data_IF_964100386779
#
_entry.id   IF_964100386779
#
_cell.length_a   1.000
_cell.length_b   1.000
_cell.length_c   1.000
_cell.angle_alpha   90.00
_cell.angle_beta   90.00
_cell.angle_gamma   90.00
#
_symmetry.space_group_name_H-M   'P 1'
#
loop_
_entity.id
_entity.type
_entity.pdbx_description
1 polymer ?
#
# COMPACT_ATOMS: atom_id res chain seq x y z
N UNK A 1 9.02 23.36 66.08
CA UNK A 1 7.71 23.55 65.29
C UNK A 1 7.76 23.27 64.15
N UNK A 2 6.88 22.70 63.82
CA UNK A 2 6.83 21.55 62.45
C UNK A 2 6.54 22.51 61.02
N UNK A 3 7.89 22.72 60.29
CA UNK A 3 6.97 23.07 59.05
C UNK A 3 6.94 22.48 57.88
N UNK A 4 5.57 22.20 57.63
CA UNK A 4 4.94 21.26 56.64
C UNK A 4 5.05 22.11 55.18
N UNK A 5 5.95 21.73 54.07
CA UNK A 5 5.40 22.41 52.64
C UNK A 5 4.47 22.70 52.40
N UNK A 6 3.99 23.54 51.46
CA UNK A 6 2.16 23.39 51.10
C UNK A 6 3.04 23.06 49.47
N UNK A 7 2.63 21.93 48.53
CA UNK A 7 2.63 21.07 47.46
C UNK A 7 1.70 21.89 46.67
N UNK A 8 2.51 22.96 45.76
CA UNK A 8 1.48 23.56 44.76
C UNK A 8 0.97 22.43 44.00
N UNK A 9 -0.74 22.66 43.50
CA UNK A 9 -1.41 21.43 42.40
C UNK A 9 -0.57 21.37 41.25
N UNK A 10 0.32 20.57 40.99
CA UNK A 10 1.11 20.26 39.60
C UNK A 10 -0.30 20.30 38.52
N UNK A 11 -0.29 21.20 37.95
CA UNK A 11 -1.45 21.65 36.53
C UNK A 11 -0.93 20.57 35.43
N UNK A 12 -1.93 19.54 35.61
CA UNK A 12 -1.66 18.31 34.54
C UNK A 12 -2.01 19.01 33.41
N UNK A 13 -0.47 18.51 32.16
CA UNK A 13 -0.50 19.09 31.17
C UNK A 13 -2.00 18.55 29.89
N UNK A 14 -2.80 20.23 29.86
CA UNK A 14 -4.15 20.08 28.84
C UNK A 14 -4.03 19.33 27.88
N UNK A 15 -4.26 17.93 27.96
CA UNK A 15 -4.65 16.84 26.91
C UNK A 15 -5.50 17.49 25.97
N UNK A 16 -5.20 16.93 24.13
CA UNK A 16 -6.31 17.59 23.52
C UNK A 16 -7.28 16.54 23.23
N UNK A 17 -7.74 15.91 24.25
CA UNK A 17 -8.28 14.61 24.38
C UNK A 17 -9.70 14.76 24.97
N UNK A 18 -9.20 15.97 25.95
CA UNK A 18 -10.06 16.54 27.22
C UNK A 18 -11.37 17.71 26.77
N UNK A 19 -11.00 18.06 25.56
CA UNK A 19 -11.87 19.06 25.17
C UNK A 19 -12.89 19.07 24.16
N UNK A 20 -13.08 17.82 23.70
CA UNK A 20 -13.96 17.69 22.40
C UNK A 20 -14.24 18.86 21.55
N UNK A 21 -13.02 19.28 20.65
CA UNK A 21 -12.98 19.77 20.21
C UNK A 21 -13.41 19.98 18.71
N UNK A 22 -14.67 19.82 18.60
CA UNK A 22 -15.15 19.52 17.20
C UNK A 22 -15.29 20.60 16.54
N UNK A 23 -15.20 20.36 15.22
CA UNK A 23 -15.43 21.78 13.87
C UNK A 23 -16.93 21.94 14.19
N UNK A 24 -17.70 23.59 13.85
CA UNK A 24 -19.17 23.86 14.38
C UNK A 24 -19.48 24.59 13.08
N UNK A 25 -20.44 24.02 12.22
CA UNK A 25 -20.64 24.29 10.81
C UNK A 25 -21.01 26.20 10.70
N UNK A 26 -21.17 27.20 11.98
CA UNK A 26 -21.31 27.97 12.16
C UNK A 26 -20.21 28.66 11.58
N UNK A 27 -18.97 28.10 11.82
CA UNK A 27 -17.24 28.75 11.52
C UNK A 27 -17.04 28.79 9.72
N UNK A 28 -17.64 27.79 9.07
CA UNK A 28 -18.04 27.70 7.31
C UNK A 28 -18.28 29.30 7.18
N UNK A 29 -19.32 29.88 8.00
CA UNK A 29 -19.84 31.23 7.08
C UNK A 29 -18.94 32.20 7.91
N UNK A 30 -18.59 32.60 9.27
CA UNK A 30 -18.06 32.97 10.18
C UNK A 30 -16.82 33.19 9.54
N UNK A 31 -16.28 32.62 9.50
CA UNK A 31 -14.39 32.40 9.14
C UNK A 31 -13.83 31.68 7.48
N UNK A 32 -14.79 31.25 7.30
CA UNK A 32 -14.86 30.80 5.85
C UNK A 32 -13.58 29.58 5.76
N UNK A 33 -14.33 28.63 6.91
CA UNK A 33 -13.16 27.19 7.29
C UNK A 33 -14.11 25.63 6.57
N UNK A 34 -13.32 24.68 6.45
CA UNK A 34 -14.69 23.69 6.34
C UNK A 34 -13.48 22.66 6.84
N UNK A 35 -14.55 21.35 7.62
CA UNK A 35 -13.79 20.46 7.95
C UNK A 35 -13.10 19.44 7.10
N UNK A 36 -12.30 19.69 6.96
CA UNK A 36 -11.26 18.58 5.55
C UNK A 36 -9.59 18.83 6.01
N UNK A 37 -9.20 17.62 6.25
CA UNK A 37 -9.36 16.43 6.48
C UNK A 37 -10.17 16.33 7.74
N UNK A 38 -10.58 15.06 7.84
CA UNK A 38 -11.13 14.68 9.32
C UNK A 38 -10.44 15.35 10.33
N UNK A 39 -11.13 16.14 11.55
CA UNK A 39 -10.16 17.08 12.73
C UNK A 39 -9.20 17.77 12.49
N UNK A 40 -9.10 18.34 11.27
CA UNK A 40 -8.47 19.71 10.55
C UNK A 40 -9.37 20.75 9.96
N UNK A 41 -9.35 21.65 10.13
CA UNK A 41 -9.89 23.03 9.23
C UNK A 41 -9.05 23.33 8.18
N UNK A 42 -9.64 23.47 7.02
CA UNK A 42 -8.73 23.92 5.17
C UNK A 42 -9.50 25.73 5.46
N UNK A 43 -8.99 26.82 5.35
CA UNK A 43 -9.38 27.71 4.82
C UNK A 43 -9.76 27.66 3.76
N UNK A 44 -10.59 28.19 3.28
CA UNK A 44 -11.81 28.38 1.79
C UNK A 44 -11.07 29.38 0.77
N UNK A 45 -10.58 30.66 1.56
CA UNK A 45 -9.86 31.50 0.58
C UNK A 45 -8.38 30.93 0.40
N UNK A 46 -7.64 30.60 1.23
CA UNK A 46 -5.77 30.23 1.28
C UNK A 46 -5.76 28.62 0.83
N UNK A 47 -6.86 28.07 1.34
CA UNK A 47 -6.36 26.42 1.12
C UNK A 47 -4.96 25.95 2.72
N UNK A 48 -4.78 27.18 3.05
CA UNK A 48 -4.23 26.92 4.51
C UNK A 48 -4.91 25.63 5.63
N UNK A 49 -4.14 25.14 6.20
CA UNK A 49 -4.67 23.50 7.42
C UNK A 49 -4.41 24.18 9.10
N UNK A 50 -5.81 24.41 9.54
CA UNK A 50 -5.57 24.28 10.77
C UNK A 50 -5.79 23.39 11.52
N UNK A 51 -4.29 22.76 12.12
CA UNK A 51 -4.67 21.14 12.93
C UNK A 51 -5.23 21.47 14.27
N UNK A 52 -5.51 22.41 14.84
CA UNK A 52 -6.29 22.62 16.38
C UNK A 52 -7.39 23.62 16.35
N UNK A 53 -8.52 22.45 16.02
CA UNK A 53 -9.71 22.59 15.77
C UNK A 53 -10.31 23.55 16.93
N UNK A 54 -10.08 24.97 17.21
CA UNK A 54 -10.72 25.95 18.14
C UNK A 54 -10.55 27.03 17.54
N UNK A 55 -12.02 27.87 18.02
CA UNK A 55 -13.00 29.15 17.14
C UNK A 55 -11.22 30.19 16.95
N UNK A 56 -10.92 30.14 18.10
CA UNK A 56 -9.37 31.60 18.62
C UNK A 56 -8.69 30.94 17.29
N UNK A 57 -8.28 29.53 16.93
CA UNK A 57 -7.30 29.69 15.50
C UNK A 57 -7.44 30.14 14.61
N UNK A 58 -9.20 29.59 14.39
CA UNK A 58 -9.87 30.28 12.92
C UNK A 58 -9.73 31.35 12.87
N UNK A 59 -10.11 32.20 13.87
CA UNK A 59 -10.50 33.77 13.80
C UNK A 59 -9.33 34.56 13.55
N UNK A 60 -8.41 33.81 14.83
CA UNK A 60 -7.17 34.53 14.44
C UNK A 60 -6.70 34.17 12.49
N UNK A 61 -6.60 33.33 12.56
CA UNK A 61 -6.41 32.93 10.41
C UNK A 61 -6.93 33.77 10.16
N UNK A 62 -8.30 33.71 10.52
CA UNK A 62 -9.34 34.41 9.33
C UNK A 62 -8.59 36.40 9.44
N UNK A 63 -8.60 36.54 10.74
CA UNK A 63 -8.59 38.32 10.77
C UNK A 63 -6.90 38.65 10.68
N UNK A 64 -5.71 37.65 10.58
CA UNK A 64 -4.78 38.03 10.48
C UNK A 64 -3.97 38.17 8.75
N UNK A 65 -4.73 37.41 8.17
CA UNK A 65 -4.52 36.79 6.86
C UNK A 65 -5.67 37.63 5.45
N UNK A 66 -7.02 37.15 6.06
CA UNK A 66 -8.26 37.80 5.01
C UNK A 66 -8.85 38.57 6.08
N UNK A 67 -8.08 39.75 6.69
CA UNK A 67 -8.50 41.27 6.79
C UNK A 67 -9.67 41.92 6.12
N UNK A 68 -9.19 41.93 4.84
CA UNK A 68 -9.85 42.86 3.78
C UNK A 68 -10.55 42.18 3.06
N UNK A 69 -11.21 40.75 2.95
CA UNK A 69 -12.19 40.21 2.71
C UNK A 69 -13.60 41.11 3.53
N UNK A 70 -13.87 41.03 4.77
CA UNK A 70 -14.73 41.52 5.43
C UNK A 70 -14.98 43.30 5.26
N UNK A 71 -14.09 43.68 3.90
CA UNK A 71 -14.07 45.36 3.12
C UNK A 71 -14.81 45.31 2.27
N UNK A 72 -14.92 44.20 1.61
CA UNK A 72 -16.03 43.68 0.28
C UNK A 72 -17.36 42.74 0.73
N UNK A 73 -17.40 41.92 1.64
CA UNK A 73 -18.71 41.57 2.21
C UNK A 73 -18.54 41.35 3.31
N UNK A 74 -20.18 41.79 3.78
CA UNK A 74 -20.98 41.48 5.05
C UNK A 74 -21.31 40.58 5.34
N UNK A 75 -20.77 39.94 6.37
CA UNK A 75 -20.75 38.67 7.19
C UNK A 75 -22.13 38.50 6.76
N UNK A 76 -22.82 37.07 6.82
CA UNK A 76 -24.30 36.80 6.58
C UNK A 76 -24.78 37.66 5.57
N UNK A 77 -24.69 38.04 4.29
CA UNK A 77 -25.01 38.39 3.21
C UNK A 77 -25.51 37.24 2.59
N UNK A 78 -26.19 37.56 1.75
CA UNK A 78 -26.77 37.00 0.32
C UNK A 78 -25.49 36.16 -0.40
N UNK A 79 -24.72 37.60 -0.64
CA UNK A 79 -23.53 37.66 -1.73
C UNK A 79 -22.69 37.22 -0.75
N UNK A 80 -22.39 37.21 0.68
CA UNK A 80 -21.21 36.47 1.28
C UNK A 80 -21.84 34.88 1.18
N UNK A 81 -23.06 34.35 1.66
CA UNK A 81 -23.29 32.46 1.89
C UNK A 81 -23.27 32.11 0.32
N UNK A 82 -23.23 32.88 -0.66
CA UNK A 82 -23.19 32.32 -2.05
C UNK A 82 -21.89 32.08 -2.44
N UNK A 83 -20.88 33.32 -1.62
CA UNK A 83 -19.89 32.94 -2.19
C UNK A 83 -18.97 32.31 -1.25
N UNK A 84 -19.31 31.84 -0.48
CA UNK A 84 -18.87 30.67 0.97
C UNK A 84 -19.59 29.03 0.45
N UNK A 85 -20.81 29.37 -0.40
CA UNK A 85 -21.01 27.93 -1.25
C UNK A 85 -20.10 27.57 -2.82
N UNK A 86 -20.00 28.95 -3.31
CA UNK A 86 -19.39 28.31 -4.43
C UNK A 86 -17.53 28.15 -4.06
N UNK A 87 -16.84 28.38 -3.19
CA UNK A 87 -15.73 28.30 -2.90
C UNK A 87 -15.44 26.52 -2.03
N UNK A 88 -16.34 26.26 -1.10
CA UNK A 88 -17.06 25.05 -1.31
C UNK A 88 -17.23 24.15 -2.38
N UNK A 89 -17.84 24.75 -2.97
CA UNK A 89 -18.16 23.40 -4.39
C UNK A 89 -16.70 23.42 -5.20
N UNK A 90 -16.07 24.69 -5.21
CA UNK A 90 -14.93 24.71 -5.65
C UNK A 90 -14.02 23.67 -5.20
N UNK A 91 -13.49 23.70 -3.61
CA UNK A 91 -12.45 22.95 -3.03
C UNK A 91 -13.20 21.36 -3.21
N UNK A 92 -14.57 21.33 -3.17
CA UNK A 92 -15.42 19.48 -3.69
C UNK A 92 -14.89 18.90 -4.86
N UNK A 93 -15.42 19.86 -5.83
CA UNK A 93 -14.48 19.57 -7.29
C UNK A 93 -12.94 19.20 -7.50
N UNK A 94 -12.19 20.05 -6.88
CA UNK A 94 -10.66 19.83 -6.75
C UNK A 94 -10.45 18.31 -6.04
N UNK A 95 -11.40 18.34 -5.19
CA UNK A 95 -11.33 16.59 -4.39
C UNK A 95 -11.23 15.66 -5.25
N UNK A 96 -12.34 15.96 -5.91
CA UNK A 96 -13.27 14.68 -6.43
C UNK A 96 -12.83 14.12 -7.85
N UNK A 97 -11.63 15.31 -8.81
CA UNK A 97 -10.63 15.30 -9.45
C UNK A 97 -9.62 14.29 -9.28
N UNK A 98 -9.04 14.57 -7.91
CA UNK A 98 -7.76 14.20 -7.30
C UNK A 98 -8.22 12.68 -6.93
N UNK A 99 -9.51 12.45 -6.69
CA UNK A 99 -9.72 10.76 -6.15
C UNK A 99 -9.78 10.00 -7.36
N UNK A 100 -11.09 10.69 -8.15
CA UNK A 100 -10.73 10.19 -9.73
C UNK A 100 -9.49 9.67 -10.53
N UNK A 101 -8.91 10.38 -10.39
CA UNK A 101 -7.29 10.07 -10.85
C UNK A 101 -6.54 9.36 -10.39
N UNK A 102 -7.11 9.18 -8.65
CA UNK A 102 -6.37 8.06 -7.88
C UNK A 102 -6.98 6.76 -7.95
N UNK A 103 -8.22 6.57 -8.40
CA UNK A 103 -8.96 5.15 -8.95
C UNK A 103 -8.36 5.09 -10.28
N UNK A 104 -8.67 5.90 -11.21
CA UNK A 104 -8.01 5.41 -12.66
C UNK A 104 -6.46 5.02 -12.72
N UNK A 105 -5.42 5.80 -11.68
CA UNK A 105 -4.23 5.25 -11.55
C UNK A 105 -3.89 4.06 -11.02
N UNK A 106 -5.45 3.69 -9.90
CA UNK A 106 -5.30 2.16 -9.24
C UNK A 106 -5.91 1.34 -10.58
N UNK A 107 -6.56 1.21 -10.74
CA UNK A 107 -7.23 0.22 -12.20
C UNK A 107 -6.42 0.12 -13.15
N UNK A 108 -5.63 0.67 -13.47
CA UNK A 108 -4.04 0.85 -14.91
C UNK A 108 -3.21 0.10 -13.75
N UNK A 109 -2.95 0.21 -12.66
CA UNK A 109 -1.89 -0.59 -11.73
C UNK A 109 -2.51 -2.31 -11.63
N UNK A 110 -3.76 -2.24 -11.28
CA UNK A 110 -4.04 -3.75 -11.41
C UNK A 110 -4.39 -4.34 -12.35
N UNK A 111 -4.46 -3.47 -13.55
CA UNK A 111 -4.65 -3.92 -14.97
C UNK A 111 -2.85 -4.57 -15.25
N UNK A 112 -1.90 -3.77 -15.15
CA UNK A 112 -0.73 -4.38 -15.36
C UNK A 112 0.16 -5.13 -14.11
N UNK A 113 -0.50 -5.57 -13.23
CA UNK A 113 -0.19 -6.82 -12.50
C UNK A 113 -0.70 -7.95 -12.74
N UNK A 114 -2.13 -7.77 -13.13
CA UNK A 114 -2.71 -9.13 -14.10
C UNK A 114 -2.04 -9.58 -14.84
N UNK A 115 -1.60 -8.54 -16.05
CA UNK A 115 -0.76 -9.02 -17.31
C UNK A 115 0.40 -9.88 -16.92
N UNK A 116 1.32 -8.98 -16.04
CA UNK A 116 2.58 -9.61 -15.57
C UNK A 116 2.56 -10.92 -14.70
N UNK A 117 1.66 -11.16 -13.94
CA UNK A 117 0.97 -12.46 -13.54
C UNK A 117 0.71 -13.12 -14.63
N UNK A 118 -0.09 -13.38 -15.57
CA UNK A 118 -0.06 -13.81 -16.21
C UNK A 118 1.04 -14.57 -17.40
N UNK A 119 1.55 -13.65 -17.60
CA UNK A 119 3.03 -13.84 -18.43
C UNK A 119 3.83 -14.74 -17.64
N UNK A 120 4.20 -14.61 -16.41
CA UNK A 120 4.54 -15.14 -15.27
C UNK A 120 4.25 -16.81 -15.42
N UNK A 121 2.23 -16.74 -15.26
CA UNK A 121 1.97 -18.03 -15.05
C UNK A 121 2.08 -18.63 -16.70
N UNK A 122 2.03 -18.34 -17.44
CA UNK A 122 2.59 -19.05 -18.60
C UNK A 122 3.88 -19.28 -19.21
N UNK A 123 5.17 -18.63 -18.15
CA UNK A 123 5.83 -19.03 -18.50
C UNK A 123 6.79 -18.29 -19.68
N UNK A 124 6.35 -17.13 -19.87
CA UNK A 124 6.33 -15.82 -21.11
C UNK A 124 7.80 -15.17 -20.15
N UNK A 125 8.72 -14.24 -21.16
CA UNK A 125 9.23 -13.82 -20.88
C UNK A 125 8.45 -12.52 -20.52
N UNK A 126 9.36 -11.76 -19.41
CA UNK A 126 8.45 -10.10 -19.05
C UNK A 126 8.77 -9.55 -19.71
N UNK A 127 9.66 -9.52 -21.20
CA UNK A 127 10.07 -8.46 -22.27
C UNK A 127 8.59 -8.26 -23.33
N UNK A 128 8.14 -9.31 -23.47
CA UNK A 128 7.18 -9.67 -24.14
C UNK A 128 5.82 -8.94 -23.24
N UNK A 129 6.08 -7.59 -22.60
CA UNK A 129 4.92 -7.22 -21.48
C UNK A 129 4.30 -6.17 -22.99
N UNK A 130 6.11 -5.05 -23.48
CA UNK A 130 5.46 -4.11 -24.21
C UNK A 130 4.79 -4.46 -25.04
N UNK A 131 4.86 -5.46 -25.75
CA UNK A 131 4.11 -6.39 -26.79
C UNK A 131 3.06 -6.18 -26.86
N UNK A 132 2.53 -6.84 -25.14
CA UNK A 132 1.33 -7.06 -24.76
C UNK A 132 0.56 -5.81 -25.05
N UNK A 133 0.83 -4.50 -24.90
CA UNK A 133 0.48 -3.25 -24.31
C UNK A 133 0.12 -2.86 -25.97
N UNK A 134 1.65 -3.06 -26.83
CA UNK A 134 1.10 -2.75 -28.41
C UNK A 134 -0.05 -3.49 -29.66
N UNK A 135 -0.33 -4.47 -28.68
CA UNK A 135 -1.05 -5.33 -29.49
C UNK A 135 -2.76 -4.60 -29.22
N UNK A 136 -2.64 -4.50 -27.91
CA UNK A 136 -3.83 -3.71 -27.23
C UNK A 136 -4.53 -2.45 -27.80
N UNK A 137 -3.38 -1.43 -27.94
CA UNK A 137 -3.05 -0.36 -28.99
C UNK A 137 -3.55 -0.94 -30.25
N UNK A 138 -3.15 -1.80 -30.62
CA UNK A 138 -3.59 -1.37 -32.24
C UNK A 138 -4.72 -2.59 -32.79
N UNK A 139 -5.40 -3.19 -31.90
CA UNK A 139 -6.68 -3.74 -31.78
C UNK A 139 -8.00 -2.58 -31.49
N UNK A 140 -7.49 -1.72 -30.21
CA UNK A 140 -8.53 -1.00 -29.82
C UNK A 140 -8.66 0.26 -30.75
N UNK A 141 -7.44 0.34 -31.49
CA UNK A 141 -7.67 1.14 -32.89
C UNK A 141 -8.89 1.05 -33.70
N UNK A 142 -8.78 -0.26 -34.02
CA UNK A 142 -9.50 -0.62 -34.88
C UNK A 142 -10.81 -0.84 -34.35
N UNK A 143 -11.18 -1.68 -33.35
CA UNK A 143 -12.31 -1.94 -32.35
C UNK A 143 -13.28 -1.08 -31.96
N UNK A 144 -12.75 0.02 -32.29
CA UNK A 144 -13.21 1.43 -31.29
C UNK A 144 -13.43 2.91 -32.00
N UNK A 145 -13.02 2.12 -33.48
CA UNK A 145 -13.13 3.26 -34.45
C UNK A 145 -14.10 4.22 -34.34
N UNK A 146 -15.50 3.75 -33.94
CA UNK A 146 -17.07 4.44 -33.75
C UNK A 146 -16.95 4.77 -32.69
N UNK A 147 -16.90 4.37 -31.49
CA UNK A 147 -17.30 4.72 -30.26
C UNK A 147 -16.71 6.23 -29.94
N UNK A 148 -17.54 6.81 -29.06
CA UNK A 148 -17.29 8.35 -28.60
C UNK A 148 -16.26 8.36 -27.44
N UNK A 149 -16.06 7.44 -27.21
CA UNK A 149 -15.00 7.41 -26.15
C UNK A 149 -13.69 6.33 -26.09
N UNK A 150 -13.36 6.73 -27.64
CA UNK A 150 -12.14 6.13 -28.18
C UNK A 150 -10.77 6.82 -27.29
N UNK A 151 -11.19 8.04 -27.34
CA UNK A 151 -9.77 8.85 -27.35
C UNK A 151 -9.64 8.06 -25.49
N UNK A 152 -10.64 7.97 -24.90
CA UNK A 152 -10.53 7.63 -23.41
C UNK A 152 -9.45 6.25 -23.21
N UNK A 153 -10.47 5.54 -23.94
CA UNK A 153 -9.81 4.06 -23.88
C UNK A 153 -8.68 4.26 -24.08
N UNK A 154 -8.02 4.48 -25.42
CA UNK A 154 -6.81 4.56 -25.71
C UNK A 154 -5.67 5.37 -24.33
N UNK A 155 -6.03 6.23 -24.08
CA UNK A 155 -5.41 6.81 -23.38
C UNK A 155 -4.86 6.01 -22.07
N UNK A 156 -6.62 5.51 -21.40
CA UNK A 156 -6.27 4.02 -20.24
C UNK A 156 -5.00 3.12 -20.95
N UNK A 157 -5.17 2.13 -21.80
CA UNK A 157 -4.41 1.63 -22.14
C UNK A 157 -2.82 2.00 -22.73
N UNK A 158 -2.64 3.07 -22.88
CA UNK A 158 -1.20 3.72 -23.23
C UNK A 158 -0.64 4.32 -21.91
N UNK A 159 -1.74 4.26 -20.73
CA UNK A 159 -1.51 4.29 -19.16
C UNK A 159 -0.83 2.97 -18.73
N UNK A 160 -1.23 1.88 -19.18
CA UNK A 160 -0.40 0.73 -18.46
C UNK A 160 1.03 0.50 -18.61
N UNK A 161 1.48 0.32 -17.28
CA UNK A 161 2.71 0.68 -16.97
C UNK A 161 3.26 -1.15 -17.28
N UNK A 162 3.69 -1.18 -18.07
CA UNK A 162 4.38 -2.37 -18.76
C UNK A 162 5.67 -2.64 -19.20
N UNK A 163 6.43 -1.54 -19.01
CA UNK A 163 8.09 -1.76 -19.16
C UNK A 163 8.81 -2.72 -18.65
N UNK A 164 9.74 -3.13 -19.02
CA UNK A 164 10.17 -4.55 -18.42
C UNK A 164 10.89 -4.34 -17.19
N UNK A 165 11.08 -3.38 -16.67
CA UNK A 165 11.60 -3.18 -15.25
C UNK A 165 10.66 -3.46 -14.60
N UNK A 166 9.59 -2.69 -14.60
CA UNK A 166 8.31 -2.46 -13.83
C UNK A 166 7.69 -4.07 -13.79
N UNK A 167 7.64 -4.96 -14.83
CA UNK A 167 7.23 -6.30 -14.83
C UNK A 167 8.12 -6.82 -14.07
N UNK A 168 9.09 -6.89 -14.23
CA UNK A 168 10.42 -7.62 -13.51
C UNK A 168 9.74 -7.36 -11.68
N UNK A 169 10.11 -6.11 -11.34
CA UNK A 169 9.20 -5.78 -10.31
C UNK A 169 7.87 -6.17 -9.68
N UNK A 170 6.82 -5.85 -10.12
CA UNK A 170 5.53 -6.70 -10.17
C UNK A 170 5.91 -8.16 -10.06
N UNK A 171 6.10 -9.22 -11.22
CA UNK A 171 6.31 -10.06 -11.19
C UNK A 171 6.99 -10.58 -9.56
N UNK A 172 8.20 -10.21 -9.02
CA UNK A 172 8.57 -10.13 -7.90
C UNK A 172 8.07 -9.77 -6.66
N UNK A 173 7.63 -9.11 -6.41
CA UNK A 173 6.16 -8.24 -5.84
C UNK A 173 5.36 -9.40 -5.56
N UNK A 174 4.82 -10.04 -6.51
CA UNK A 174 3.69 -10.97 -6.58
C UNK A 174 4.64 -12.50 -6.13
N UNK A 175 5.67 -12.60 -6.51
CA UNK A 175 6.48 -13.99 -6.02
C UNK A 175 6.40 -13.84 -4.56
N UNK A 176 6.99 -12.90 -3.85
CA UNK A 176 7.00 -12.60 -2.52
C UNK A 176 6.20 -12.41 -1.32
N UNK A 177 4.83 -11.92 -2.15
CA UNK A 177 3.49 -12.39 -1.31
C UNK A 177 2.87 -13.53 -1.58
N UNK A 178 2.83 -14.20 -2.67
CA UNK A 178 2.47 -15.99 -2.68
C UNK A 178 3.68 -16.39 -1.42
N UNK A 179 4.46 -16.63 -1.38
CA UNK A 179 6.20 -16.86 -0.39
C UNK A 179 5.37 -16.17 1.22
N UNK A 180 5.18 -14.95 1.18
CA UNK A 180 4.50 -14.61 2.77
C UNK A 180 3.05 -15.65 2.76
N UNK A 181 2.31 -15.87 1.98
CA UNK A 181 1.54 -16.69 2.28
C UNK A 181 2.07 -18.08 2.38
N UNK A 182 2.77 -18.35 2.18
CA UNK A 182 3.38 -20.43 1.93
C UNK A 182 3.68 -20.07 3.37
N UNK A 183 4.57 -19.04 4.05
CA UNK A 183 5.24 -19.21 5.43
C UNK A 183 4.29 -19.00 6.41
N UNK A 184 3.24 -18.30 6.23
CA UNK A 184 1.89 -17.95 7.19
C UNK A 184 1.00 -19.10 7.15
N UNK A 185 0.93 -19.94 6.47
CA UNK A 185 0.16 -21.22 6.08
C UNK A 185 1.15 -22.59 6.66
N UNK A 186 1.88 -22.23 6.76
CA UNK A 186 2.96 -23.62 7.27
C UNK A 186 3.03 -23.14 8.58
N UNK A 187 3.78 -22.28 9.60
CA UNK A 187 3.33 -21.75 10.46
C UNK A 187 2.23 -21.82 11.09
N UNK A 188 1.00 -21.84 10.80
CA UNK A 188 -0.01 -22.13 11.15
C UNK A 188 -0.43 -23.90 11.22
N UNK A 189 0.01 -24.44 10.36
CA UNK A 189 0.33 -26.05 9.82
C UNK A 189 0.75 -26.69 11.52
N UNK A 190 -0.53 -27.32 11.87
CA UNK A 190 0.17 -28.45 12.87
C UNK A 190 1.35 -29.36 12.86
N UNK A 191 1.76 -29.91 12.05
CA UNK A 191 2.66 -30.47 11.03
C UNK A 191 3.26 -30.36 9.99
N UNK A 192 4.14 -30.50 9.02
CA UNK A 192 4.36 -30.34 7.50
C UNK A 192 5.54 -30.92 7.34
N UNK A 193 6.04 -31.44 6.39
CA UNK A 193 7.56 -31.79 5.98
C UNK A 193 7.97 -31.26 5.04
N UNK A 194 9.41 -30.95 4.91
CA UNK A 194 10.15 -30.72 3.64
C UNK A 194 10.31 -31.46 2.20
N UNK A 195 10.87 -31.35 1.16
CA UNK A 195 11.64 -32.19 1.06
C UNK A 195 12.62 -31.16 -0.36
N UNK A 196 13.76 -31.11 0.18
CA UNK A 196 14.92 -30.45 -0.36
C UNK A 196 15.44 -31.18 -2.22
N UNK A 197 15.75 -30.31 -2.97
CA UNK A 197 16.76 -30.61 -3.91
C UNK A 197 17.34 -29.67 -4.30
N UNK A 198 19.01 -30.17 -4.42
CA UNK A 198 19.97 -29.85 -5.23
C UNK A 198 20.16 -29.42 -6.84
N UNK A 199 19.53 -28.26 -7.13
CA UNK A 199 19.77 -27.48 -8.38
C UNK A 199 20.77 -26.79 -8.79
N UNK A 200 21.41 -27.28 -9.94
CA UNK A 200 22.48 -26.20 -10.33
C UNK A 200 22.24 -25.28 -11.34
N UNK A 201 22.35 -24.32 -11.05
CA UNK A 201 21.89 -22.72 -12.03
C UNK A 201 23.21 -23.38 -13.23
N UNK A 202 22.87 -22.40 -14.41
CA UNK A 202 23.63 -22.39 -15.49
C UNK A 202 25.13 -21.23 -14.89
N UNK A 203 24.97 -20.65 -14.17
CA UNK A 203 26.00 -19.82 -13.43
C UNK A 203 26.74 -20.86 -12.49
N UNK A 204 26.93 -21.83 -12.62
CA UNK A 204 27.90 -22.96 -11.41
C UNK A 204 27.27 -22.23 -9.81
N UNK A 205 26.05 -21.86 -9.57
CA UNK A 205 25.83 -21.73 -8.49
C UNK A 205 24.96 -22.72 -7.86
N UNK A 206 24.99 -23.49 -7.04
CA UNK A 206 24.60 -24.48 -6.37
C UNK A 206 23.67 -23.63 -5.86
N UNK A 207 21.64 -24.50 -5.93
CA UNK A 207 20.52 -23.62 -5.22
C UNK A 207 19.98 -24.74 -4.69
N UNK A 208 19.68 -24.08 -3.53
CA UNK A 208 18.76 -25.34 -2.94
C UNK A 208 17.39 -25.19 -2.62
N UNK A 209 16.55 -26.16 -3.63
CA UNK A 209 14.83 -25.75 -3.64
C UNK A 209 14.31 -26.34 -2.67
N UNK A 210 14.09 -25.86 -1.60
CA UNK A 210 12.39 -26.36 -0.87
C UNK A 210 11.14 -25.95 -1.06
N UNK A 211 10.96 -27.52 -1.12
CA UNK A 211 8.97 -27.75 -1.06
C UNK A 211 9.25 -28.02 0.35
N UNK A 212 7.64 -27.69 0.48
CA UNK A 212 6.64 -27.75 1.80
C UNK A 212 5.82 -28.50 1.40
N UNK A 213 5.15 -29.61 2.25
CA UNK A 213 4.24 -30.41 2.90
C UNK A 213 3.62 -30.20 3.80
N UNK A 214 2.40 -29.06 3.76
CA UNK A 214 1.79 -28.61 4.60
C UNK A 214 0.24 -29.20 4.97
N UNK A 215 -0.51 -28.96 5.95
CA UNK A 215 -2.18 -28.87 6.57
C UNK A 215 -2.37 -27.10 6.11
N UNK A 216 -3.30 -27.32 5.12
CA UNK A 216 -4.30 -26.40 5.34
C UNK A 216 -5.53 -26.28 6.40
N UNK A 217 -5.63 -24.95 6.70
CA UNK A 217 -6.72 -24.51 7.56
C UNK A 217 -8.07 -25.61 7.80
N UNK A 218 -8.33 -26.30 6.52
CA UNK A 218 -9.43 -27.37 6.43
C UNK A 218 -8.86 -28.28 6.32
N UNK A 219 -7.59 -28.84 7.10
CA UNK A 219 -7.01 -30.08 7.24
C UNK A 219 -6.09 -30.84 6.05
N UNK A 220 -6.90 -30.06 5.06
CA UNK A 220 -5.85 -30.70 3.25
C UNK A 220 -4.73 -30.31 3.16
N UNK A 221 -4.27 -31.46 2.69
CA UNK A 221 -2.57 -31.64 2.46
C UNK A 221 -2.38 -30.17 1.03
N UNK A 222 -1.71 -29.58 1.28
CA UNK A 222 -0.90 -28.29 0.27
C UNK A 222 0.49 -28.67 0.00
N UNK A 223 1.28 -28.78 -1.29
CA UNK A 223 2.76 -28.54 -1.38
C UNK A 223 2.73 -27.67 -2.34
N UNK A 224 3.73 -27.09 -1.79
CA UNK A 224 4.12 -25.61 -2.41
C UNK A 224 5.56 -25.31 -2.28
N UNK A 225 6.46 -24.52 -3.21
CA UNK A 225 7.68 -24.03 -2.75
C UNK A 225 8.12 -23.02 -2.29
N UNK A 226 8.76 -23.62 -0.87
CA UNK A 226 8.66 -22.83 0.43
C UNK A 226 10.38 -21.34 -0.16
N UNK A 227 11.42 -22.00 -0.49
CA UNK A 227 12.26 -21.25 -1.01
C UNK A 227 13.01 -21.46 -1.79
N UNK A 228 14.25 -20.65 -2.57
CA UNK A 228 15.37 -21.18 -3.57
C UNK A 228 16.43 -20.39 -2.61
N UNK A 229 16.99 -21.39 -2.15
CA UNK A 229 18.10 -20.77 -1.07
C UNK A 229 20.21 -20.57 -1.93
N UNK A 230 20.29 -19.84 -2.31
CA UNK A 230 21.51 -19.95 -2.72
C UNK A 230 22.84 -20.36 -1.80
N UNK A 231 23.45 -21.95 -2.37
CA UNK A 231 23.89 -22.42 -1.59
C UNK A 231 26.18 -21.49 -1.92
N UNK A 232 26.33 -20.76 -1.08
CA UNK A 232 27.93 -20.12 -1.42
C UNK A 232 28.96 -20.72 -1.01
N UNK A 233 29.56 -21.46 -2.06
CA UNK A 233 30.81 -21.90 -2.39
C UNK A 233 30.99 -23.72 -1.80
N UNK A 234 30.07 -24.10 -0.84
CA UNK A 234 30.09 -25.62 -0.51
C UNK A 234 29.11 -26.04 -0.16
N UNK A 235 28.49 -27.34 -1.13
CA UNK A 235 27.51 -27.97 -0.88
C UNK A 235 27.99 -29.42 0.14
N UNK A 236 28.22 -28.98 1.02
CA UNK A 236 28.37 -29.97 2.34
C UNK A 236 27.06 -30.16 2.86
N UNK A 237 26.48 -30.82 3.46
CA UNK A 237 25.15 -31.15 4.48
C UNK A 237 25.28 -30.22 5.72
N UNK A 238 26.78 -29.94 6.25
CA UNK A 238 26.66 -28.85 7.09
C UNK A 238 25.76 -27.26 6.97
N UNK A 239 26.52 -27.51 5.74
CA UNK A 239 26.00 -25.70 5.01
C UNK A 239 24.71 -25.57 4.56
N UNK A 240 24.43 -26.90 4.28
CA UNK A 240 22.80 -27.15 3.85
C UNK A 240 21.93 -27.18 4.96
N UNK A 241 22.55 -27.94 5.98
CA UNK A 241 21.71 -27.74 7.13
C UNK A 241 21.45 -26.17 7.87
N UNK A 242 22.38 -26.15 7.97
CA UNK A 242 22.87 -23.97 8.40
C UNK A 242 21.84 -23.19 7.83
N UNK A 243 21.86 -23.43 5.94
CA UNK A 243 21.13 -22.47 5.20
C UNK A 243 19.67 -22.31 5.50
N UNK A 244 19.11 -23.76 6.43
CA UNK A 244 17.77 -23.88 6.41
C UNK A 244 17.33 -23.66 7.62
N UNK A 245 18.49 -23.98 8.90
CA UNK A 245 17.86 -23.52 9.64
C UNK A 245 17.97 -22.21 10.05
N UNK A 246 18.83 -21.38 9.51
CA UNK A 246 19.10 -19.83 9.55
C UNK A 246 17.34 -19.30 9.13
N UNK A 247 16.58 -19.76 7.76
CA UNK A 247 16.02 -19.74 7.06
C UNK A 247 14.63 -19.98 7.96
N UNK A 248 14.23 -20.77 8.26
CA UNK A 248 13.54 -21.20 9.39
C UNK A 248 13.31 -20.33 10.82
N UNK A 249 14.37 -19.87 11.00
CA UNK A 249 14.59 -18.89 12.30
C UNK A 249 14.70 -17.28 11.52
N UNK A 250 14.70 -17.22 10.36
CA UNK A 250 14.59 -16.03 9.75
C UNK A 250 12.67 -15.31 9.68
N UNK A 251 12.27 -16.77 9.54
CA UNK A 251 11.05 -16.58 8.92
C UNK A 251 10.10 -17.23 10.17
N UNK A 252 10.72 -17.93 11.12
CA UNK A 252 9.34 -17.98 12.67
C UNK A 252 8.79 -19.21 12.37
N UNK A 253 9.41 -20.31 11.76
CA UNK A 253 9.06 -21.46 11.08
C UNK A 253 9.06 -22.17 12.27
N UNK A 254 7.81 -23.17 13.12
CA UNK A 254 8.29 -23.98 13.61
C UNK A 254 9.07 -25.19 13.65
N UNK A 255 10.43 -25.82 14.58
CA UNK A 255 10.67 -26.43 13.94
C UNK A 255 10.15 -27.95 14.41
N UNK A 256 9.45 -27.50 15.74
CA UNK A 256 8.87 -29.11 16.57
C UNK A 256 7.65 -29.43 15.83
N UNK A 257 6.99 -28.67 14.87
CA UNK A 257 6.38 -29.15 13.78
C UNK A 257 6.71 -29.88 12.78
N UNK A 258 7.77 -29.84 12.67
CA UNK A 258 8.81 -30.61 11.06
C UNK A 258 8.46 -32.21 11.46
N UNK A 259 7.89 -32.98 10.59
CA UNK A 259 7.79 -34.28 11.09
C UNK A 259 8.64 -35.15 9.96
N UNK A 260 9.38 -34.97 8.66
CA UNK A 260 9.93 -35.18 8.11
C UNK A 260 10.93 -34.43 6.89
N UNK A 261 12.15 -34.31 6.29
CA UNK A 261 12.97 -34.24 5.91
C UNK A 261 13.00 -34.94 4.60
N UNK A 262 13.35 -34.94 3.36
CA UNK A 262 13.47 -35.59 2.63
C UNK A 262 14.36 -35.35 1.02
N UNK A 263 15.54 -35.63 1.45
CA UNK A 263 16.47 -35.40 0.64
C UNK A 263 17.12 -36.67 -1.15
N UNK A 264 17.33 -36.03 -2.16
CA UNK A 264 17.34 -36.58 -3.70
C UNK A 264 18.59 -37.72 -2.89
N UNK A 265 19.27 -37.58 -1.41
CA UNK A 265 20.17 -38.90 -1.47
C UNK A 265 21.31 -38.67 -2.18
N UNK A 266 22.42 -37.64 -2.26
CA UNK A 266 23.63 -37.37 -2.64
C UNK A 266 24.30 -37.11 -2.16
N UNK A 267 24.07 -36.53 -1.07
CA UNK A 267 25.27 -35.52 0.20
C UNK A 267 24.78 -36.35 1.99
N UNK A 268 24.39 -37.00 2.30
CA UNK A 268 24.44 -38.43 3.24
C UNK A 268 25.91 -38.91 3.05
N UNK A 269 26.89 -38.20 3.37
CA UNK A 269 28.07 -39.30 4.43
C UNK A 269 28.81 -38.01 5.29
#
# INVERSE_FOLDING_TARGET
MAYSPVTKPCKLPRSIQSEHRSFQAAWEEEYLFVEWPKEKATCLLCKEKVNVLTRYNLERHYKTRHASYTENFTLHSQLHSAKVASLKQTLLSQQTLFLCQMKESEAVTEASFKICYLLAKHKQPFTEAELVKKCFLSAAEILFENYSNKSSILKEIGALQLSDSTCARRIEATGENVQKQVIKAVRESPFFSIAMDESTDIGDVAQLLVWVRYLDQSLHPKEELLCLLPLQGHTRGEDILDSICNYFETHHIPLDSLVSITTDGLLLW
#
